data_IF_532017043279
#
_entry.id   IF_532017043279
#
_cell.length_a   1.000
_cell.length_b   1.000
_cell.length_c   1.000
_cell.angle_alpha   90.00
_cell.angle_beta   90.00
_cell.angle_gamma   90.00
#
_symmetry.space_group_name_H-M   'P 1'
#
loop_
_entity.id
_entity.type
_entity.pdbx_description
1 polymer ?
#
# COMPACT_ATOMS: atom_id res chain seq x y z
N UNK A 1 -20.04 24.11 -35.53
CA UNK A 1 -19.76 23.13 -36.52
C UNK A 1 -19.24 22.05 -35.73
N UNK A 2 -20.37 21.20 -35.47
CA UNK A 2 -20.03 19.67 -34.70
C UNK A 2 -19.83 18.83 -35.56
N UNK A 3 -18.59 18.99 -36.10
CA UNK A 3 -17.85 17.71 -36.84
C UNK A 3 -17.47 16.50 -36.00
N UNK A 4 -17.71 15.40 -35.95
CA UNK A 4 -16.91 14.18 -35.81
C UNK A 4 -16.31 14.20 -35.08
N UNK A 5 -16.38 14.25 -33.67
CA UNK A 5 -15.44 14.27 -32.53
C UNK A 5 -15.26 12.54 -32.62
N UNK A 6 -16.21 11.81 -32.15
CA UNK A 6 -16.15 10.41 -31.81
C UNK A 6 -15.30 9.71 -33.55
N UNK A 7 -14.94 10.02 -34.56
CA UNK A 7 -14.20 9.77 -35.62
C UNK A 7 -12.68 9.93 -35.85
N UNK A 8 -12.39 10.98 -34.53
CA UNK A 8 -11.31 11.23 -34.42
C UNK A 8 -10.54 10.27 -32.81
N UNK A 9 -11.56 10.73 -32.20
CA UNK A 9 -11.69 9.79 -30.57
C UNK A 9 -11.24 8.14 -30.72
N UNK A 10 -12.04 7.61 -31.70
CA UNK A 10 -11.99 6.27 -31.19
C UNK A 10 -10.85 5.45 -32.06
N UNK A 11 -10.10 6.28 -33.38
CA UNK A 11 -8.97 5.88 -33.63
C UNK A 11 -7.77 6.10 -32.48
N UNK A 12 -8.06 7.15 -32.08
CA UNK A 12 -6.75 7.45 -30.71
C UNK A 12 -7.26 6.66 -29.83
N UNK A 13 -8.03 6.32 -29.13
CA UNK A 13 -8.34 5.21 -28.03
C UNK A 13 -8.41 3.74 -28.24
N UNK A 14 -8.65 3.38 -29.09
CA UNK A 14 -8.35 2.26 -29.69
C UNK A 14 -6.86 1.71 -29.37
N UNK A 15 -5.83 1.88 -29.94
CA UNK A 15 -4.79 1.06 -30.05
C UNK A 15 -4.74 0.82 -28.04
N UNK A 16 -4.90 1.80 -27.30
CA UNK A 16 -4.60 1.86 -25.85
C UNK A 16 -5.71 0.85 -24.99
N UNK A 17 -7.25 0.97 -25.86
CA UNK A 17 -8.36 0.13 -25.46
C UNK A 17 -8.05 -1.22 -25.40
N UNK A 18 -7.34 -1.88 -26.61
CA UNK A 18 -7.18 -3.16 -26.99
C UNK A 18 -6.23 -3.64 -26.40
N UNK A 19 -4.74 -3.10 -26.46
CA UNK A 19 -3.63 -3.29 -25.15
C UNK A 19 -4.64 -3.59 -23.86
N UNK A 20 -5.34 -2.63 -23.02
CA UNK A 20 -5.87 -2.59 -21.84
C UNK A 20 -7.17 -4.19 -21.64
N UNK A 21 -7.66 -4.20 -23.23
CA UNK A 21 -8.67 -5.17 -23.60
C UNK A 21 -7.81 -6.47 -23.23
N UNK A 22 -6.97 -6.76 -23.78
CA UNK A 22 -6.21 -8.09 -24.36
C UNK A 22 -5.19 -8.03 -23.20
N UNK A 23 -4.10 -7.23 -22.61
CA UNK A 23 -3.46 -7.64 -21.43
C UNK A 23 -3.65 -7.36 -19.88
N UNK A 24 -5.39 -6.82 -19.40
CA UNK A 24 -6.01 -6.23 -18.38
C UNK A 24 -7.11 -7.18 -18.26
N UNK A 25 -7.92 -7.10 -19.04
CA UNK A 25 -9.52 -7.06 -18.52
C UNK A 25 -9.55 -8.51 -19.09
N UNK A 26 -8.87 -9.31 -19.84
CA UNK A 26 -9.05 -10.67 -20.06
C UNK A 26 -8.33 -11.29 -19.31
N UNK A 27 -7.32 -11.44 -18.98
CA UNK A 27 -6.33 -12.20 -17.47
C UNK A 27 -7.75 -12.45 -16.34
N UNK A 28 -8.12 -11.42 -16.12
CA UNK A 28 -8.85 -10.34 -15.44
C UNK A 28 -10.03 -11.69 -15.37
N UNK A 29 -10.70 -11.59 -16.71
CA UNK A 29 -12.02 -12.81 -16.64
C UNK A 29 -11.56 -14.16 -17.12
N UNK A 30 -10.33 -14.63 -17.52
CA UNK A 30 -9.74 -16.10 -17.00
C UNK A 30 -9.90 -15.96 -15.61
N UNK A 31 -8.85 -15.17 -14.83
CA UNK A 31 -9.14 -15.26 -13.27
C UNK A 31 -10.64 -15.89 -13.00
N UNK A 32 -11.35 -15.03 -13.55
CA UNK A 32 -12.93 -14.99 -12.84
C UNK A 32 -13.32 -16.98 -13.09
N UNK A 33 -13.05 -17.14 -14.39
CA UNK A 33 -13.48 -18.41 -15.04
C UNK A 33 -12.47 -19.42 -13.98
N UNK A 34 -11.14 -19.60 -13.74
CA UNK A 34 -10.84 -20.73 -13.50
C UNK A 34 -10.98 -20.75 -11.89
N UNK A 35 -11.27 -19.52 -11.33
CA UNK A 35 -12.01 -19.66 -9.79
C UNK A 35 -12.87 -20.34 -9.85
N UNK A 36 -13.46 -20.69 -11.23
CA UNK A 36 -14.72 -21.30 -10.54
C UNK A 36 -14.66 -23.26 -11.12
N UNK A 37 -13.39 -23.31 -11.46
CA UNK A 37 -12.31 -24.66 -11.81
C UNK A 37 -11.89 -25.76 -10.77
N UNK A 38 -11.45 -26.76 -10.50
CA UNK A 38 -10.65 -27.40 -9.77
C UNK A 38 -9.29 -27.67 -10.81
N UNK A 39 -8.84 -26.60 -11.26
CA UNK A 39 -7.53 -26.67 -12.48
C UNK A 39 -5.88 -26.67 -11.29
N UNK A 40 -5.93 -27.06 -11.67
CA UNK A 40 -3.98 -27.73 -11.34
C UNK A 40 -2.65 -27.00 -11.71
N UNK A 41 -3.30 -26.16 -12.86
CA UNK A 41 -1.81 -25.38 -13.37
C UNK A 41 -1.16 -26.32 -14.38
N UNK A 42 -1.46 -27.71 -14.57
CA UNK A 42 -0.34 -28.62 -15.41
C UNK A 42 -1.09 -29.16 -16.37
N UNK A 43 -2.17 -29.96 -16.09
CA UNK A 43 -3.47 -30.80 -16.56
C UNK A 43 -3.87 -29.79 -17.75
N UNK A 44 -4.41 -30.19 -18.83
CA UNK A 44 -5.16 -29.58 -19.77
C UNK A 44 -6.74 -29.30 -18.70
N UNK A 45 -7.00 -30.29 -18.94
CA UNK A 45 -8.20 -30.84 -17.61
C UNK A 45 -8.65 -29.85 -16.92
N UNK A 46 -10.02 -28.46 -16.69
CA UNK A 46 -10.18 -27.92 -15.91
C UNK A 46 -11.68 -27.99 -15.09
N UNK A 47 -11.39 -29.14 -14.79
CA UNK A 47 -13.30 -29.74 -13.91
C UNK A 47 -13.91 -28.71 -13.15
N UNK A 48 -14.93 -27.87 -14.07
CA UNK A 48 -16.16 -26.85 -13.39
C UNK A 48 -16.37 -27.44 -12.07
N UNK A 49 -16.26 -26.49 -11.26
CA UNK A 49 -16.68 -26.86 -9.67
C UNK A 49 -18.09 -25.73 -8.69
N UNK A 50 -18.14 -24.51 -9.89
CA UNK A 50 -18.86 -23.34 -9.60
C UNK A 50 -18.20 -22.80 -8.19
N UNK A 51 -19.17 -22.96 -7.24
CA UNK A 51 -18.52 -22.34 -6.26
C UNK A 51 -17.89 -23.16 -5.21
N UNK A 52 -17.71 -24.10 -5.07
CA UNK A 52 -16.89 -24.84 -4.33
C UNK A 52 -15.40 -24.38 -3.61
N UNK A 53 -14.35 -23.69 -4.42
CA UNK A 53 -13.35 -22.83 -4.23
C UNK A 53 -13.65 -22.15 -2.99
N UNK A 54 -15.01 -21.20 -3.16
CA UNK A 54 -15.11 -20.23 -2.33
C UNK A 54 -15.67 -20.78 -1.08
N UNK A 55 -16.53 -21.65 -0.97
CA UNK A 55 -16.77 -22.68 0.09
C UNK A 55 -15.53 -22.66 0.91
N UNK A 56 -14.29 -23.29 0.65
CA UNK A 56 -13.03 -23.94 0.70
C UNK A 56 -12.74 -22.85 1.22
N UNK A 57 -12.79 -21.65 0.85
CA UNK A 57 -12.13 -20.10 1.46
C UNK A 57 -12.77 -19.58 2.90
N UNK A 58 -14.05 -19.86 2.83
CA UNK A 58 -14.62 -19.28 4.25
C UNK A 58 -14.59 -20.12 5.32
N UNK A 59 -13.97 -21.41 5.18
CA UNK A 59 -13.67 -22.24 5.89
C UNK A 59 -12.47 -22.68 6.59
N UNK A 60 -11.50 -22.34 5.62
CA UNK A 60 -10.32 -22.50 5.52
C UNK A 60 -9.68 -21.39 6.93
N UNK A 61 -9.23 -21.55 7.74
CA UNK A 61 -8.54 -21.25 8.97
C UNK A 61 -7.52 -19.88 8.82
N UNK A 62 -6.69 -20.69 7.34
CA UNK A 62 -5.22 -20.22 7.28
C UNK A 62 -4.97 -18.38 6.05
N UNK A 63 -6.57 -18.74 5.20
CA UNK A 63 -7.20 -17.63 4.76
C UNK A 63 -7.47 -16.75 5.27
N UNK A 64 -8.47 -17.09 6.84
CA UNK A 64 -9.12 -15.53 7.33
C UNK A 64 -8.16 -15.21 8.30
N UNK A 65 -7.21 -16.19 8.54
CA UNK A 65 -5.95 -15.34 9.46
C UNK A 65 -5.54 -14.40 8.60
N UNK A 66 -4.34 -14.43 7.12
CA UNK A 66 -4.30 -13.92 6.38
C UNK A 66 -4.87 -12.92 5.81
N UNK A 67 -5.91 -13.20 5.98
CA UNK A 67 -6.88 -11.84 5.46
C UNK A 67 -7.54 -10.77 7.17
N UNK A 68 -7.20 -11.12 7.76
CA UNK A 68 -7.12 -10.86 8.75
C UNK A 68 -5.79 -9.61 9.26
N UNK A 69 -5.06 -10.10 8.56
CA UNK A 69 -3.35 -9.30 8.63
C UNK A 69 -3.06 -8.03 7.75
N UNK A 70 -4.30 -8.48 6.75
CA UNK A 70 -4.07 -7.72 5.47
C UNK A 70 -5.42 -6.69 6.22
N UNK A 71 -6.35 -7.25 7.44
CA UNK A 71 -7.07 -6.01 7.61
C UNK A 71 -6.45 -5.01 8.56
N UNK A 72 -5.02 -6.27 9.53
CA UNK A 72 -4.68 -4.98 10.34
C UNK A 72 -3.60 -3.67 10.03
N UNK A 73 -2.58 -4.77 8.87
CA UNK A 73 -2.31 -3.65 7.53
C UNK A 73 -3.27 -2.33 7.04
N UNK A 74 -3.96 -2.65 6.64
CA UNK A 74 -4.88 -1.24 6.12
C UNK A 74 -5.19 -0.38 6.98
N UNK A 75 -5.15 -1.07 8.40
CA UNK A 75 -5.30 0.62 9.34
C UNK A 75 -3.86 1.12 9.46
N UNK A 76 -3.06 0.43 10.20
CA UNK A 76 -1.61 0.40 10.25
C UNK A 76 -0.93 1.50 9.43
N UNK A 77 -0.88 0.98 8.55
CA UNK A 77 0.17 1.71 6.81
C UNK A 77 -0.74 2.80 6.74
N UNK A 78 -1.63 3.02 6.25
CA UNK A 78 -2.56 4.48 6.01
C UNK A 78 -2.21 5.62 6.99
N UNK A 79 -2.51 5.00 8.23
CA UNK A 79 -2.88 5.57 9.79
C UNK A 79 -0.92 6.19 9.82
N UNK A 80 -0.22 5.46 9.70
CA UNK A 80 1.19 5.39 10.32
C UNK A 80 1.96 6.06 9.22
N UNK A 81 1.43 5.90 7.94
CA UNK A 81 2.72 5.94 6.95
C UNK A 81 2.29 7.78 6.50
N UNK A 82 0.89 7.94 6.43
CA UNK A 82 0.15 9.37 6.00
C UNK A 82 0.74 10.64 7.16
N UNK A 83 0.35 10.14 8.45
CA UNK A 83 0.99 10.99 9.64
C UNK A 83 2.05 11.69 9.50
N UNK A 84 3.00 10.29 9.77
CA UNK A 84 4.54 10.89 9.40
C UNK A 84 4.99 11.54 8.53
N UNK A 85 4.21 11.52 7.24
CA UNK A 85 4.31 11.89 6.07
C UNK A 85 3.58 13.16 5.86
N UNK A 86 2.66 13.71 6.54
CA UNK A 86 1.69 14.91 6.44
C UNK A 86 2.93 15.95 7.67
N UNK A 87 2.82 14.71 8.85
CA UNK A 87 3.59 15.58 9.70
C UNK A 87 5.88 16.43 9.34
N UNK A 88 6.13 15.54 8.36
CA UNK A 88 6.98 15.74 7.51
C UNK A 88 6.81 17.12 6.32
N UNK A 89 5.75 17.14 5.83
CA UNK A 89 5.46 18.00 4.81
C UNK A 89 5.36 19.40 5.24
N UNK A 90 4.08 19.28 6.67
CA UNK A 90 3.83 20.19 7.30
C UNK A 90 5.18 20.71 7.72
N UNK A 91 6.00 20.27 8.56
CA UNK A 91 7.89 21.24 8.95
C UNK A 91 7.99 21.90 7.48
N UNK A 92 8.34 20.86 6.42
CA UNK A 92 9.52 21.23 5.45
C UNK A 92 8.46 22.57 4.83
N UNK A 93 7.32 22.55 4.92
CA UNK A 93 6.53 24.10 4.03
C UNK A 93 6.03 25.28 4.81
N UNK A 94 6.36 24.71 6.16
CA UNK A 94 5.83 25.78 7.02
C UNK A 94 6.07 27.25 6.94
N UNK A 95 5.51 28.39 6.46
CA UNK A 95 6.00 29.57 6.86
C UNK A 95 6.19 30.66 5.25
N UNK A 96 6.07 29.69 4.13
CA UNK A 96 6.59 30.45 3.01
C UNK A 96 7.89 30.25 2.33
N UNK A 97 9.00 30.32 3.60
CA UNK A 97 10.28 30.11 3.32
C UNK A 97 11.23 28.85 3.52
N UNK A 98 10.20 28.02 4.03
CA UNK A 98 10.82 26.17 4.06
C UNK A 98 11.53 26.50 4.97
N UNK A 99 11.99 25.17 5.60
CA UNK A 99 13.42 25.42 6.14
C UNK A 99 14.26 25.36 5.13
N UNK A 100 15.94 25.75 5.69
CA UNK A 100 16.89 25.46 4.90
C UNK A 100 17.45 24.51 4.75
N UNK A 101 17.88 24.03 3.55
CA UNK A 101 18.19 22.56 3.09
C UNK A 101 17.01 21.72 2.86
N UNK A 102 15.49 22.47 3.01
CA UNK A 102 14.18 21.20 2.41
C UNK A 102 14.16 20.59 1.06
N UNK A 103 15.33 20.50 0.11
CA UNK A 103 14.97 20.17 -1.06
C UNK A 103 16.11 18.81 -0.83
N UNK A 104 17.12 18.88 -0.12
CA UNK A 104 18.00 17.96 0.80
C UNK A 104 16.99 16.93 1.24
N UNK A 105 16.43 17.05 2.11
CA UNK A 105 15.94 16.20 3.37
C UNK A 105 14.61 15.49 2.18
N UNK A 106 13.73 16.43 1.32
CA UNK A 106 13.04 15.83 -0.12
C UNK A 106 13.57 14.58 -0.65
N UNK A 107 15.06 14.89 -1.08
CA UNK A 107 15.68 13.51 -1.44
C UNK A 107 16.11 12.83 -0.38
N UNK A 108 16.70 12.51 0.46
CA UNK A 108 17.25 11.84 1.22
C UNK A 108 15.78 10.73 1.33
N UNK A 109 14.60 11.34 2.35
CA UNK A 109 13.36 10.74 2.56
C UNK A 109 13.00 10.11 1.58
N UNK A 110 12.64 10.57 -0.02
CA UNK A 110 12.06 10.03 -1.11
C UNK A 110 12.72 9.24 -1.40
N UNK A 111 13.90 8.97 -0.97
CA UNK A 111 15.60 7.90 -2.06
C UNK A 111 14.72 6.66 -1.86
N UNK A 112 14.33 5.65 -0.27
CA UNK A 112 14.11 4.80 -0.29
C UNK A 112 13.10 3.96 -1.08
N UNK A 113 12.07 4.88 -1.38
CA UNK A 113 10.94 4.22 -2.54
C UNK A 113 11.44 3.99 -3.78
N UNK A 114 12.51 5.00 -4.47
CA UNK A 114 13.14 4.53 -5.36
C UNK A 114 13.87 3.19 -5.68
N UNK A 115 14.15 3.08 -4.71
CA UNK A 115 14.97 1.64 -4.24
C UNK A 115 13.73 -0.17 -4.77
N UNK A 116 13.89 -0.71 -5.54
CA UNK A 116 13.17 -2.27 -5.66
C UNK A 116 12.80 -2.68 -3.88
N UNK A 117 11.17 -2.76 -3.82
CA UNK A 117 11.38 -3.60 -2.69
C UNK A 117 11.75 -4.66 -2.24
N UNK A 118 11.87 -5.69 -3.21
CA UNK A 118 13.33 -6.58 -3.14
C UNK A 118 14.64 -6.36 -2.39
N UNK A 119 14.76 -5.92 -3.01
CA UNK A 119 16.26 -4.76 -2.29
C UNK A 119 16.35 -4.46 -1.03
N UNK A 120 15.11 -3.82 -0.80
CA UNK A 120 14.80 -3.38 0.64
C UNK A 120 14.69 -4.38 1.95
N UNK A 121 13.77 -5.12 1.72
CA UNK A 121 13.60 -6.66 2.25
C UNK A 121 14.69 -7.08 2.13
N UNK A 122 15.44 -7.25 1.25
CA UNK A 122 16.51 -7.98 1.69
C UNK A 122 18.28 -7.20 2.36
N UNK A 123 17.84 -5.97 2.54
CA UNK A 123 18.82 -5.05 3.05
C UNK A 123 18.15 -5.01 4.73
N UNK A 124 17.04 -4.76 4.92
CA UNK A 124 16.31 -4.70 6.02
C UNK A 124 16.58 -6.13 6.63
N UNK A 125 16.60 -7.57 6.24
CA UNK A 125 16.56 -9.00 6.96
C UNK A 125 18.18 -8.90 7.21
N UNK A 126 18.97 -7.73 6.86
CA UNK A 126 20.09 -8.19 7.08
C UNK A 126 20.48 -7.13 8.93
N UNK A 127 19.71 -6.22 8.39
CA UNK A 127 19.44 -4.60 9.64
C UNK A 127 18.40 -5.68 10.84
N UNK A 128 17.63 -6.69 10.40
CA UNK A 128 16.81 -7.31 11.95
C UNK A 128 17.59 -8.42 12.31
N UNK A 129 18.99 -8.72 11.37
CA UNK A 129 19.53 -10.09 12.14
C UNK A 129 19.61 -10.39 13.51
N UNK A 130 19.40 -10.76 14.36
CA UNK A 130 19.59 -10.76 15.57
C UNK A 130 20.67 -11.01 16.34
N UNK A 131 22.08 -11.65 15.87
CA UNK A 131 23.40 -11.68 16.02
C UNK A 131 24.12 -10.53 16.09
N UNK A 132 24.37 -10.19 14.27
CA UNK A 132 25.13 -9.01 13.55
C UNK A 132 23.77 -7.81 13.12
N UNK A 133 23.10 -7.92 13.07
CA UNK A 133 21.95 -6.80 12.83
C UNK A 133 22.21 -5.24 13.31
N UNK A 134 22.30 -4.20 12.55
CA UNK A 134 22.21 -3.25 12.69
C UNK A 134 21.69 -2.51 14.13
N UNK A 135 20.36 -2.88 13.72
CA UNK A 135 18.98 -2.83 14.89
C UNK A 135 19.47 -3.14 16.27
N UNK A 136 19.54 -4.44 16.60
CA UNK A 136 20.16 -5.31 17.74
C UNK A 136 21.25 -4.38 18.21
N UNK A 137 22.33 -3.84 17.55
CA UNK A 137 23.83 -3.61 17.79
C UNK A 137 23.43 -2.56 18.48
N UNK A 138 22.54 -1.03 17.64
CA UNK A 138 22.19 -0.31 18.33
C UNK A 138 21.98 -0.12 19.38
N UNK A 139 20.79 -0.69 19.64
CA UNK A 139 19.89 -1.07 20.66
C UNK A 139 20.96 -1.26 21.80
N UNK A 140 21.59 -2.90 21.87
CA UNK A 140 22.88 -2.55 22.81
C UNK A 140 23.80 -1.64 23.48
N UNK A 141 24.25 -0.70 22.56
CA UNK A 141 25.67 0.47 22.48
C UNK A 141 24.58 1.56 22.97
N UNK A 142 23.51 1.94 23.47
CA UNK A 142 22.79 2.75 24.08
C UNK A 142 21.99 2.02 25.19
N UNK A 143 22.10 1.22 26.06
CA UNK A 143 22.13 0.59 27.07
C UNK A 143 20.46 0.03 26.89
N UNK A 144 20.27 -0.39 25.93
CA UNK A 144 18.26 -1.05 25.42
C UNK A 144 18.70 -2.61 25.09
N UNK A 145 19.65 -3.48 26.08
CA UNK A 145 19.80 -4.72 25.68
C UNK A 145 18.46 -5.42 25.76
N UNK A 146 17.45 -5.36 26.95
CA UNK A 146 16.08 -6.11 27.28
C UNK A 146 14.95 -6.13 25.75
N UNK A 147 15.69 -4.97 24.93
CA UNK A 147 14.48 -4.37 24.01
C UNK A 147 15.25 -5.32 22.64
N UNK A 148 16.53 -6.31 22.51
CA UNK A 148 16.82 -6.80 21.23
C UNK A 148 16.34 -8.31 21.36
N UNK A 149 15.52 -8.33 19.77
CA UNK A 149 14.77 -9.49 19.59
C UNK A 149 15.07 -10.33 17.83
N UNK A 150 14.81 -11.56 18.46
CA UNK A 150 14.70 -11.91 16.95
C UNK A 150 13.50 -11.31 15.78
N UNK A 151 13.74 -10.20 15.70
CA UNK A 151 12.71 -9.57 15.02
C UNK A 151 11.64 -10.16 13.91
N UNK A 152 12.49 -10.83 12.83
CA UNK A 152 11.53 -12.22 11.60
C UNK A 152 11.60 -12.96 12.13
N UNK A 153 11.96 -13.67 13.56
CA UNK A 153 12.26 -15.13 13.80
C UNK A 153 10.65 -15.02 15.34
N UNK A 154 10.67 -13.85 15.65
CA UNK A 154 9.45 -13.57 16.73
C UNK A 154 7.60 -13.77 16.13
N UNK A 155 7.08 -14.85 16.59
CA UNK A 155 5.41 -14.57 16.16
C UNK A 155 5.13 -13.45 16.51
N UNK A 156 4.68 -12.33 17.25
CA UNK A 156 4.62 -11.46 17.82
C UNK A 156 5.20 -9.80 17.17
N UNK A 157 6.24 -9.99 16.36
CA UNK A 157 7.29 -8.90 16.09
C UNK A 157 6.99 -9.31 14.42
N UNK A 158 7.45 -10.10 13.52
CA UNK A 158 7.59 -9.88 12.55
C UNK A 158 6.92 -9.51 11.57
N UNK A 159 5.33 -9.26 11.89
CA UNK A 159 4.42 -8.49 10.87
C UNK A 159 4.57 -7.49 11.16
N UNK A 160 4.92 -6.77 12.42
CA UNK A 160 4.57 -4.93 12.53
C UNK A 160 6.59 -4.45 12.18
N UNK A 161 7.61 -5.31 12.36
CA UNK A 161 8.98 -5.63 11.76
C UNK A 161 9.05 -5.11 9.88
N UNK A 162 7.95 -5.75 9.25
CA UNK A 162 7.87 -5.65 8.08
C UNK A 162 7.24 -4.47 7.60
N UNK A 163 5.85 -4.17 8.14
CA UNK A 163 5.29 -3.14 8.18
C UNK A 163 6.04 -1.91 8.66
N UNK A 164 7.28 -1.94 9.72
CA UNK A 164 7.92 -0.49 9.56
C UNK A 164 8.67 -0.53 8.42
N UNK A 165 9.05 -1.46 7.93
CA UNK A 165 10.03 -1.42 6.54
C UNK A 165 9.20 -1.01 5.55
N UNK A 166 8.32 -1.08 5.42
CA UNK A 166 7.01 -0.37 4.32
C UNK A 166 6.56 1.13 4.83
N UNK A 167 6.58 1.54 6.21
CA UNK A 167 6.06 2.51 6.20
C UNK A 167 7.48 3.58 5.80
N UNK A 168 8.19 3.26 6.17
CA UNK A 168 10.28 3.98 5.99
C UNK A 168 9.63 4.60 4.85
N UNK A 169 10.15 3.27 3.86
CA UNK A 169 10.32 3.12 2.26
C UNK A 169 9.22 4.31 1.58
N UNK A 170 7.50 4.66 2.50
CA UNK A 170 6.46 4.78 1.59
C UNK A 170 6.48 6.51 2.19
N UNK A 171 6.64 6.62 3.55
CA UNK A 171 6.72 7.92 3.97
C UNK A 171 7.45 9.32 2.84
N UNK A 172 8.56 8.50 2.61
CA UNK A 172 9.09 10.36 1.59
C UNK A 172 8.15 10.01 0.61
N UNK A 173 7.69 9.37 -0.30
CA UNK A 173 6.65 9.82 -1.41
C UNK A 173 5.42 10.49 -1.12
N UNK A 174 4.58 10.19 0.21
CA UNK A 174 3.63 10.72 0.61
C UNK A 174 4.03 12.29 0.96
N UNK A 175 4.54 12.09 1.45
CA UNK A 175 5.47 14.24 2.35
C UNK A 175 5.98 14.21 0.70
N UNK A 176 6.19 14.17 -0.32
CA UNK A 176 6.41 14.58 -1.45
C UNK A 176 5.21 15.04 -1.79
N UNK A 177 4.00 14.38 -2.12
CA UNK A 177 2.81 14.84 -2.74
C UNK A 177 1.85 15.65 -1.91
N UNK A 178 2.01 15.82 -0.66
CA UNK A 178 1.80 16.13 0.76
C UNK A 178 2.25 17.76 0.48
N UNK A 179 3.53 17.77 0.32
CA UNK A 179 4.45 18.75 -0.16
C UNK A 179 3.75 19.98 -1.17
N UNK A 180 3.72 19.06 -2.31
CA UNK A 180 2.70 19.50 -4.10
C UNK A 180 1.65 20.06 -3.55
N UNK A 181 0.52 19.30 -2.90
CA UNK A 181 -0.65 19.66 -2.89
C UNK A 181 -0.85 21.10 -1.59
N UNK A 182 0.47 21.30 -0.78
CA UNK A 182 0.29 22.84 -0.01
C UNK A 182 0.66 23.61 -0.42
N UNK A 183 1.81 23.41 -1.39
CA UNK A 183 2.34 24.36 -2.36
C UNK A 183 1.05 25.32 -3.35
N UNK A 184 0.58 24.26 -3.94
CA UNK A 184 -0.92 24.48 -4.46
C UNK A 184 -1.87 25.88 -3.81
N UNK A 185 -1.64 25.85 -2.57
CA UNK A 185 -2.54 26.48 -1.91
C UNK A 185 -2.38 27.71 -2.18
N UNK A 186 -3.46 28.78 -2.55
CA UNK A 186 -2.64 30.57 -2.62
C UNK A 186 -2.24 31.21 -1.03
N UNK A 187 -0.99 31.40 -1.60
CA UNK A 187 -0.61 32.57 -0.41
C UNK A 187 -1.41 33.72 0.21
N UNK A 188 -2.65 34.10 -0.50
CA UNK A 188 -3.55 35.15 0.65
C UNK A 188 -4.62 34.53 1.11
N UNK A 189 -4.88 32.78 1.49
CA UNK A 189 -5.50 32.35 1.99
C UNK A 189 -4.45 32.96 3.64
N UNK A 190 -3.05 32.21 3.55
CA UNK A 190 -2.08 32.74 4.69
C UNK A 190 -2.14 34.27 5.15
N UNK A 191 -2.03 35.01 4.48
CA UNK A 191 -1.88 36.71 4.11
C UNK A 191 -3.14 36.92 5.05
N UNK A 192 -4.29 36.46 4.30
CA UNK A 192 -5.45 36.94 5.60
C UNK A 192 -5.74 35.84 6.44
N UNK A 193 -5.04 35.05 7.24
CA UNK A 193 -5.34 34.44 8.39
C UNK A 193 -4.40 35.16 9.28
N UNK A 194 -2.87 35.54 8.60
CA UNK A 194 -2.44 36.30 9.72
C UNK A 194 -3.04 37.53 9.68
N UNK A 195 -3.78 38.45 8.97
CA UNK A 195 -4.26 39.50 9.18
C UNK A 195 -5.64 39.77 10.34
N UNK A 196 -6.05 38.25 10.55
CA UNK A 196 -6.88 37.80 11.44
C UNK A 196 -6.49 37.25 12.73
N UNK A 197 -5.02 37.36 13.17
CA UNK A 197 -4.00 37.13 13.93
C UNK A 197 -4.35 35.32 14.34
N UNK A 198 -4.55 34.55 12.98
CA UNK A 198 -4.50 33.19 13.08
C UNK A 198 -3.06 32.52 13.57
N UNK A 199 -3.16 31.79 14.42
CA UNK A 199 -2.13 31.07 14.71
C UNK A 199 -0.67 30.14 13.38
N UNK A 200 0.05 29.56 13.54
CA UNK A 200 0.59 28.37 12.15
C UNK A 200 -0.11 27.58 12.42
N UNK A 201 -0.29 26.75 13.72
CA UNK A 201 -1.90 25.83 13.70
C UNK A 201 -3.11 26.00 13.63
N UNK A 202 -3.60 27.28 13.95
CA UNK A 202 -4.65 27.21 13.03
C UNK A 202 -5.26 27.16 11.72
N UNK A 203 -3.58 28.31 11.19
CA UNK A 203 -3.48 28.00 9.98
C UNK A 203 -3.84 26.56 9.07
N UNK A 204 -2.76 25.66 9.61
CA UNK A 204 -2.48 24.25 9.03
C UNK A 204 -3.87 23.85 9.08
N UNK A 205 -4.63 24.11 10.84
CA UNK A 205 -6.39 22.72 10.70
C UNK A 205 -7.53 23.76 9.92
N UNK A 206 -7.21 24.75 9.92
CA UNK A 206 -8.56 25.32 9.10
C UNK A 206 -8.42 25.96 8.00
N UNK A 207 -7.21 26.25 7.57
CA UNK A 207 -7.04 26.45 6.24
C UNK A 207 -6.61 24.89 5.69
N UNK A 208 -5.03 24.73 5.62
CA UNK A 208 -4.04 23.92 5.22
C UNK A 208 -4.76 22.38 5.06
N UNK A 209 -5.06 21.85 5.70
CA UNK A 209 -5.66 20.47 6.37
C UNK A 209 -7.26 19.94 5.42
N UNK A 210 -8.07 21.38 5.67
CA UNK A 210 -8.83 21.08 4.59
C UNK A 210 -8.82 21.21 3.25
N UNK A 211 -8.33 22.02 2.71
CA UNK A 211 -7.61 21.83 1.36
C UNK A 211 -6.95 21.48 0.71
N UNK A 212 -6.47 20.12 1.59
CA UNK A 212 -5.92 19.15 1.34
C UNK A 212 -6.00 17.95 1.08
N UNK A 213 -7.53 17.65 1.08
CA UNK A 213 -8.24 16.65 1.40
C UNK A 213 -8.70 15.75 1.03
N UNK A 214 -8.71 16.14 -0.48
CA UNK A 214 -8.69 15.17 -1.59
C UNK A 214 -7.54 14.93 -2.29
N UNK A 215 -6.40 15.41 -1.63
CA UNK A 215 -5.09 14.61 -1.76
C UNK A 215 -4.72 13.32 -0.55
N UNK A 216 -5.31 13.71 0.56
CA UNK A 216 -5.19 12.90 1.59
C UNK A 216 -6.23 11.47 1.06
N UNK A 217 -6.98 11.88 0.56
CA UNK A 217 -7.90 10.58 0.56
C UNK A 217 -7.69 9.58 -0.57
N UNK A 218 -6.77 10.54 -1.50
CA UNK A 218 -6.10 9.87 -2.54
C UNK A 218 -5.44 9.02 -2.11
N UNK A 219 -4.13 9.49 -1.16
CA UNK A 219 -3.08 8.82 -0.89
C UNK A 219 -3.60 7.62 -0.07
N UNK A 220 -5.12 7.87 0.90
CA UNK A 220 -5.52 6.72 1.20
C UNK A 220 -5.80 5.67 0.57
N UNK A 221 -6.53 5.76 -0.41
CA UNK A 221 -6.68 4.80 -1.37
C UNK A 221 -5.21 4.22 -1.63
N UNK A 222 -4.62 4.69 -2.35
CA UNK A 222 -3.77 3.83 -3.36
C UNK A 222 -3.00 3.31 -1.79
N UNK A 223 -2.22 3.64 -0.30
CA UNK A 223 -1.76 3.39 0.24
C UNK A 223 -2.36 1.82 1.39
N UNK A 224 -3.77 1.83 1.25
CA UNK A 224 -4.88 0.99 1.71
C UNK A 224 -4.57 -0.46 0.15
N UNK A 225 -4.98 0.71 -1.17
CA UNK A 225 -4.55 -1.12 -2.12
C UNK A 225 -3.23 -1.38 -1.94
N UNK A 226 -2.19 -1.03 -1.23
CA UNK A 226 -0.88 -1.40 -1.40
C UNK A 226 -1.20 -2.43 0.09
N UNK A 227 -1.66 -2.10 0.78
CA UNK A 227 -2.12 -3.17 1.81
C UNK A 227 -2.47 -4.79 1.48
N UNK A 228 -3.93 -4.80 0.76
CA UNK A 228 -4.21 -5.85 0.32
C UNK A 228 -3.24 -6.53 -0.82
N UNK A 229 -2.19 -5.73 -1.06
CA UNK A 229 -1.29 -6.84 -1.94
C UNK A 229 0.00 -6.40 -1.72
N UNK A 230 0.09 -6.97 -0.46
CA UNK A 230 1.56 -6.63 0.73
C UNK A 230 2.85 -8.16 0.53
N UNK A 231 2.53 -8.59 -0.58
CA UNK A 231 3.13 -9.65 -0.86
C UNK A 231 4.71 -9.79 -1.16
N UNK A 232 4.97 -8.49 -1.81
CA UNK A 232 6.74 -8.57 -2.14
C UNK A 232 7.72 -8.40 -0.58
N UNK A 233 7.41 -7.91 0.07
CA UNK A 233 8.35 -7.67 1.40
C UNK A 233 7.80 -8.79 2.39
N UNK A 234 6.50 -9.24 2.64
CA UNK A 234 6.62 -10.59 2.86
C UNK A 234 7.01 -11.52 3.03
N UNK A 235 7.04 -12.04 1.38
CA UNK A 235 7.89 -13.13 0.51
C UNK A 235 9.08 -12.69 0.70
N UNK A 236 9.91 -11.80 0.52
CA UNK A 236 11.42 -11.61 0.71
C UNK A 236 11.68 -11.86 2.26
N UNK A 237 10.93 -11.07 3.30
CA UNK A 237 11.62 -10.84 4.39
C UNK A 237 11.52 -12.51 5.60
N UNK A 238 10.21 -13.09 4.75
CA UNK A 238 10.12 -14.13 5.15
C UNK A 238 10.66 -15.84 4.58
N UNK A 239 11.45 -15.22 3.70
CA UNK A 239 11.93 -16.21 2.54
C UNK A 239 10.73 -17.43 2.35
N UNK A 240 9.71 -16.40 1.81
CA UNK A 240 8.26 -17.65 1.35
C UNK A 240 8.11 -18.48 2.18
N UNK A 241 8.12 -18.55 4.10
CA UNK A 241 8.10 -19.60 4.59
C UNK A 241 6.22 -19.87 5.16
N UNK A 242 5.58 -20.37 4.86
CA UNK A 242 4.80 -20.66 5.90
C UNK A 242 4.26 -21.41 7.09
N UNK A 243 5.38 -21.85 7.82
CA UNK A 243 6.06 -22.46 8.90
C UNK A 243 6.39 -21.44 10.35
N UNK A 244 5.64 -21.80 11.51
CA UNK A 244 6.63 -20.75 12.38
C UNK A 244 6.34 -19.39 12.67
N UNK A 245 7.28 -18.47 13.16
CA UNK A 245 7.22 -17.07 12.87
C UNK A 245 6.67 -16.70 11.80
N UNK A 246 7.11 -16.72 10.45
CA UNK A 246 6.85 -16.77 9.31
C UNK A 246 5.27 -16.77 8.93
N UNK A 247 4.64 -17.50 9.37
CA UNK A 247 3.26 -17.81 9.30
C UNK A 247 2.27 -17.06 10.04
N UNK A 248 2.85 -16.23 10.83
CA UNK A 248 2.14 -14.76 11.66
C UNK A 248 2.26 -13.51 10.67
N UNK A 249 3.22 -13.90 9.60
CA UNK A 249 3.22 -12.68 8.98
C UNK A 249 2.61 -13.16 7.27
N UNK A 250 1.65 -14.26 6.95
CA UNK A 250 1.30 -13.98 5.98
C UNK A 250 0.27 -13.37 5.78
N UNK A 251 0.42 -13.23 4.29
CA UNK A 251 -0.94 -12.30 4.04
C UNK A 251 -1.64 -13.16 2.79
N UNK A 252 -2.91 -12.37 2.39
CA UNK A 252 -3.75 -13.19 1.33
C UNK A 252 -3.00 -13.55 0.11
N UNK A 253 -2.22 -12.35 -0.56
CA UNK A 253 -1.45 -12.35 -1.72
C UNK A 253 -0.38 -13.73 -1.38
N UNK A 254 0.49 -13.64 -0.60
CA UNK A 254 1.43 -14.46 0.01
C UNK A 254 0.44 -16.34 -0.05
N UNK A 255 -0.47 -16.27 0.61
CA UNK A 255 -1.37 -17.61 0.89
C UNK A 255 -2.10 -18.40 -0.52
N UNK A 256 -2.50 -17.42 -1.19
CA UNK A 256 -2.60 -17.22 -2.63
C UNK A 256 -1.55 -17.47 -3.54
N UNK A 257 -0.09 -17.03 -3.58
CA UNK A 257 0.94 -17.65 -4.35
C UNK A 257 1.34 -19.18 -3.94
N UNK A 258 1.47 -19.40 -2.73
CA UNK A 258 1.49 -20.88 -1.92
C UNK A 258 0.53 -21.85 -2.41
N UNK A 259 -0.84 -21.35 -2.93
CA UNK A 259 -1.74 -22.47 -3.50
C UNK A 259 -1.27 -22.60 -4.72
N UNK A 260 -1.01 -21.58 -5.43
CA UNK A 260 -0.88 -21.74 -6.66
C UNK A 260 0.50 -22.06 -7.49
N UNK A 261 1.64 -21.61 -6.70
CA UNK A 261 3.17 -22.33 -7.21
C UNK A 261 3.41 -23.25 -6.24
N UNK A 262 3.25 -23.81 -5.16
CA UNK A 262 4.07 -24.65 -4.16
C UNK A 262 2.56 -25.60 -3.73
N UNK A 263 1.29 -25.84 -3.90
CA UNK A 263 0.84 -26.78 -4.05
C UNK A 263 -0.05 -26.96 -5.29
N UNK A 264 0.12 -26.36 -6.54
CA UNK A 264 -0.58 -26.88 -7.95
C UNK A 264 -2.36 -26.17 -7.74
N UNK A 265 -2.75 -25.52 -6.71
CA UNK A 265 -4.12 -25.22 -6.81
C UNK A 265 -4.86 -23.95 -7.62
N UNK A 266 -4.48 -24.05 -8.93
CA UNK A 266 -4.74 -22.57 -9.62
C UNK A 266 -5.63 -22.21 -9.65
N UNK A 267 -7.07 -23.25 -9.44
CA UNK A 267 -8.49 -22.53 -9.22
C UNK A 267 -8.82 -22.05 -8.02
N UNK A 268 -8.38 -22.55 -7.01
CA UNK A 268 -8.58 -22.20 -5.50
C UNK A 268 -7.73 -20.67 -5.35
N UNK A 269 -6.22 -20.64 -6.02
CA UNK A 269 -5.00 -19.24 -6.04
C UNK A 269 -6.39 -18.41 -6.87
N UNK A 270 -6.78 -18.54 -7.76
CA UNK A 270 -7.62 -17.91 -8.95
C UNK A 270 -8.95 -17.66 -7.88
N UNK A 271 -9.37 -18.60 -6.96
CA UNK A 271 -10.86 -17.85 -6.54
C UNK A 271 -9.88 -16.72 -5.50
N UNK A 272 -9.05 -17.13 -4.82
CA UNK A 272 -8.17 -15.79 -3.62
C UNK A 272 -8.16 -14.78 -4.48
N UNK A 273 -7.60 -14.45 -5.50
CA UNK A 273 -7.76 -13.46 -6.03
C UNK A 273 -8.67 -12.69 -6.61
N UNK A 274 -9.51 -13.45 -6.98
CA UNK A 274 -11.17 -12.55 -7.36
C UNK A 274 -11.56 -12.03 -5.77
N UNK A 275 -11.46 -12.96 -5.00
CA UNK A 275 -11.71 -12.19 -3.14
C UNK A 275 -10.65 -10.54 -3.51
N UNK A 276 -10.02 -10.90 -3.03
CA UNK A 276 -8.76 -9.61 -3.23
C UNK A 276 -9.18 -8.26 -4.22
N UNK A 277 -9.55 -8.67 -5.34
CA UNK A 277 -10.21 -7.45 -6.35
C UNK A 277 -11.47 -7.42 -5.79
N UNK A 278 -12.17 -7.99 -5.31
CA UNK A 278 -13.74 -7.84 -4.61
C UNK A 278 -13.50 -6.90 -3.60
N UNK A 279 -12.68 -7.23 -2.91
CA UNK A 279 -12.19 -6.34 -1.58
C UNK A 279 -11.54 -5.00 -1.73
N UNK A 280 -10.66 -5.37 -3.16
CA UNK A 280 -10.09 -3.76 -3.20
C UNK A 280 -10.84 -2.95 -3.96
N UNK A 281 -11.82 -3.61 -4.68
CA UNK A 281 -12.96 -1.95 -5.40
C UNK A 281 -13.76 -1.62 -4.12
N UNK A 282 -14.27 -2.97 -3.76
CA UNK A 282 -14.87 -2.64 -2.42
C UNK A 282 -14.44 -1.33 -1.44
N UNK A 283 -13.34 -1.44 -1.32
CA UNK A 283 -12.69 -0.96 0.07
C UNK A 283 -12.58 0.56 -0.89
N UNK A 284 -11.86 0.86 -2.21
CA UNK A 284 -12.03 2.24 -3.14
C UNK A 284 -13.62 2.55 -2.90
N UNK A 285 -14.28 1.88 -3.24
CA UNK A 285 -15.71 2.23 -3.17
C UNK A 285 -16.43 3.19 -1.90
N UNK A 286 -15.80 2.15 -1.06
CA UNK A 286 -16.37 2.54 0.39
C UNK A 286 -15.45 4.26 0.82
N UNK A 287 -14.03 3.86 0.58
CA UNK A 287 -13.27 5.13 0.77
C UNK A 287 -13.87 6.66 -0.13
N UNK A 288 -14.16 6.35 -1.23
CA UNK A 288 -14.83 7.35 -1.96
C UNK A 288 -16.36 7.96 -1.49
N UNK A 289 -16.49 6.80 -1.03
CA UNK A 289 -18.11 7.40 -0.53
C UNK A 289 -18.09 7.92 0.73
N UNK A 290 -17.73 7.71 1.64
CA UNK A 290 -16.81 7.94 3.26
C UNK A 290 -16.31 9.03 3.29
N UNK A 291 -15.57 9.84 2.34
CA UNK A 291 -14.84 10.75 2.38
C UNK A 291 -14.64 11.78 1.73
N UNK A 292 -16.28 11.76 0.69
CA UNK A 292 -16.78 12.59 0.03
C UNK A 292 -17.19 14.21 0.46
N UNK A 293 -16.44 15.23 0.31
CA UNK A 293 -16.40 16.32 0.52
C UNK A 293 -16.81 17.27 -0.58
N UNK A 294 -17.11 18.41 -0.71
CA UNK A 294 -17.14 19.09 -1.55
C UNK A 294 -15.65 19.86 -1.89
N UNK A 295 -15.78 19.31 -3.40
CA UNK A 295 -14.05 19.86 -3.62
C UNK A 295 -14.20 21.85 -4.49
N UNK A 296 -13.06 21.78 -3.73
CA UNK A 296 -12.78 23.57 -3.86
C UNK A 296 -11.72 23.75 -4.92
N UNK A 297 -11.86 23.92 -6.27
CA UNK A 297 -11.56 24.10 -7.16
C UNK A 297 -10.65 26.16 -6.83
N UNK A 298 -9.39 25.61 -7.10
CA UNK A 298 -8.94 27.40 -7.06
C UNK A 298 -8.18 28.39 -8.25
#
# INVERSE_FOLDING_TARGET
MYYHKNRLIIPFLAPALILYGVFVLWPYAQAVYLSLTDWRGVSPDKPFVGLANYERLIGDSRFIDALSRNGQLLIVLPLVTLSIALAFAALFTQGGAGIKGAGFYRVVFFFPQIISAVIVGMLWSYVYNPQIGLLNGVLRNIGLDAWTQTWLGNPNTILWAIAAVAIWSGVGFYMVIFIASMQSIPTSFYEAAVLDGASRWTSFKDITFPLMWETMRTATIYIAIAALDFFVLVQVMTGGGSTGASRKAEVAALYMYDQAFNKNRWGLASAIGVVLLLLTLLLAVVVMRLTRRETYEF
#
